data_IF_948360842938
#
_entry.id   IF_948360842938
#
_cell.length_a   1.000
_cell.length_b   1.000
_cell.length_c   1.000
_cell.angle_alpha   90.00
_cell.angle_beta   90.00
_cell.angle_gamma   90.00
#
_symmetry.space_group_name_H-M   'P 1'
#
loop_
_entity.id
_entity.type
_entity.pdbx_description
1 polymer ?
#
# COMPACT_ATOMS: atom_id res chain seq x y z
N UNK A 1 -17.64 -25.31 -11.02
CA UNK A 1 -18.38 -24.28 -9.90
C UNK A 1 -18.06 -23.37 -9.83
N UNK A 2 -18.78 -22.06 -9.69
CA UNK A 2 -18.74 -20.90 -9.22
C UNK A 2 -19.23 -20.26 -8.39
N UNK A 3 -18.66 -19.56 -7.48
CA UNK A 3 -19.16 -18.95 -6.22
C UNK A 3 -19.44 -17.40 -6.33
N UNK A 4 -20.61 -16.74 -6.07
CA UNK A 4 -20.52 -15.12 -5.78
C UNK A 4 -20.35 -15.46 -4.75
N UNK A 5 -19.27 -14.15 -4.00
CA UNK A 5 -19.09 -13.94 -2.78
C UNK A 5 -19.16 -12.19 -2.63
N UNK A 6 -19.85 -11.94 -1.54
CA UNK A 6 -19.16 -10.33 -1.13
C UNK A 6 -18.83 -10.07 0.45
N UNK A 7 -17.77 -9.56 0.20
CA UNK A 7 -17.47 -8.58 1.19
C UNK A 7 -16.85 -7.48 1.17
N UNK A 8 -17.15 -6.65 2.21
CA UNK A 8 -16.15 -5.60 2.38
C UNK A 8 -14.78 -5.42 2.54
N UNK A 9 -13.93 -6.62 3.06
CA UNK A 9 -12.70 -6.50 3.44
C UNK A 9 -12.05 -6.86 2.36
N UNK A 10 -11.30 -6.34 1.72
CA UNK A 10 -9.98 -6.62 0.66
C UNK A 10 -9.26 -8.06 0.61
N UNK A 11 -8.65 -8.00 2.42
CA UNK A 11 -8.29 -9.26 2.45
C UNK A 11 -8.85 -10.47 2.97
N UNK A 12 -9.81 -10.81 2.49
CA UNK A 12 -11.05 -12.09 3.44
C UNK A 12 -10.96 -12.26 1.38
N UNK A 13 -11.73 -11.79 1.07
CA UNK A 13 -11.68 -11.71 -0.74
C UNK A 13 -10.39 -12.56 -1.25
N UNK A 14 -9.30 -11.64 -1.04
CA UNK A 14 -7.93 -12.24 -1.81
C UNK A 14 -7.53 -13.43 -1.14
N UNK A 15 -8.13 -13.99 -0.20
CA UNK A 15 -8.08 -15.57 -0.05
C UNK A 15 -8.67 -16.40 -0.49
N UNK A 16 -10.01 -15.57 -0.79
CA UNK A 16 -10.70 -16.55 -1.29
C UNK A 16 -11.41 -16.62 -2.92
N UNK A 17 -10.90 -15.99 -3.36
CA UNK A 17 -11.27 -15.08 -4.93
C UNK A 17 -10.31 -14.50 -6.13
N UNK A 18 -10.44 -15.16 -7.41
CA UNK A 18 -9.53 -15.01 -7.94
C UNK A 18 -10.10 -13.69 -9.00
N UNK A 19 -11.12 -12.64 -8.92
CA UNK A 19 -11.38 -11.92 -9.48
C UNK A 19 -12.42 -10.73 -8.42
N UNK A 20 -12.54 -9.92 -8.09
CA UNK A 20 -13.42 -8.63 -7.61
C UNK A 20 -14.12 -7.67 -8.98
N UNK A 21 -15.36 -7.77 -8.49
CA UNK A 21 -16.46 -6.74 -9.35
C UNK A 21 -16.57 -5.95 -8.45
N UNK A 22 -16.00 -4.36 -8.61
CA UNK A 22 -16.16 -3.46 -8.52
C UNK A 22 -17.74 -2.60 -8.70
N UNK A 23 -18.41 -1.99 -7.50
CA UNK A 23 -19.44 -1.28 -7.63
C UNK A 23 -19.80 -0.23 -7.32
N UNK A 24 -20.34 0.93 -7.94
CA UNK A 24 -20.22 2.31 -7.85
C UNK A 24 -21.51 3.13 -8.14
N UNK A 25 -22.30 3.61 -7.25
CA UNK A 25 -23.34 3.90 -7.67
C UNK A 25 -24.66 3.02 -8.26
N UNK A 26 -24.74 1.87 -7.95
CA UNK A 26 -25.43 0.86 -7.81
C UNK A 26 -25.07 0.32 -9.49
N UNK A 27 -23.68 0.23 -10.17
CA UNK A 27 -23.18 0.10 -11.20
C UNK A 27 -21.94 -0.52 -11.40
N UNK A 28 -21.92 -1.49 -12.07
CA UNK A 28 -20.86 -2.27 -11.81
C UNK A 28 -19.52 -1.64 -12.71
N UNK A 29 -18.58 -0.92 -11.96
CA UNK A 29 -17.57 0.15 -12.41
C UNK A 29 -16.50 -1.27 -13.04
N UNK A 30 -16.63 -2.41 -12.94
CA UNK A 30 -15.34 -2.92 -13.07
C UNK A 30 -15.11 -3.80 -12.97
N UNK A 31 -14.36 -5.52 -13.59
CA UNK A 31 -14.13 -6.74 -13.18
C UNK A 31 -12.73 -6.84 -13.11
N UNK A 32 -11.82 -6.98 -12.50
CA UNK A 32 -10.66 -7.38 -12.42
C UNK A 32 -9.59 -8.51 -11.46
N UNK A 33 -8.57 -9.01 -11.35
CA UNK A 33 -7.96 -9.83 -10.55
C UNK A 33 -7.94 -9.25 -9.29
N UNK A 34 -7.84 -10.20 -8.28
CA UNK A 34 -7.18 -9.43 -6.80
C UNK A 34 -6.08 -9.08 -6.96
N UNK A 35 -5.81 -9.51 -7.80
CA UNK A 35 -3.80 -9.90 -7.60
C UNK A 35 -3.94 -8.28 -7.83
N UNK A 36 -4.48 -7.37 -8.99
CA UNK A 36 -4.43 -6.08 -9.52
C UNK A 36 -4.86 -5.20 -8.54
N UNK A 37 -5.75 -5.23 -8.10
CA UNK A 37 -6.58 -4.54 -7.15
C UNK A 37 -5.63 -4.33 -5.47
N UNK A 38 -4.87 -5.48 -4.98
CA UNK A 38 -3.99 -5.61 -4.21
C UNK A 38 -2.29 -4.83 -4.40
N UNK A 39 -2.29 -4.74 -6.15
CA UNK A 39 -0.81 -4.12 -6.20
C UNK A 39 -1.48 -2.59 -6.71
N UNK A 40 -2.87 -2.18 -7.07
CA UNK A 40 -3.15 -0.87 -6.83
C UNK A 40 -3.33 -0.23 -5.24
N UNK A 41 -3.29 -1.03 -4.53
CA UNK A 41 -3.50 -0.81 -2.74
C UNK A 41 -2.33 0.28 -2.77
N UNK A 42 -2.99 1.59 -1.89
CA UNK A 42 -2.39 2.92 -1.26
C UNK A 42 -2.10 2.24 -0.02
N UNK A 43 -0.84 2.22 0.35
CA UNK A 43 -0.39 2.15 1.79
C UNK A 43 0.12 3.62 2.35
N UNK A 44 -0.88 4.00 3.15
CA UNK A 44 0.14 5.19 4.45
C UNK A 44 1.09 4.43 5.50
N UNK A 45 2.23 4.96 5.83
CA UNK A 45 3.17 4.52 6.49
C UNK A 45 3.60 5.53 7.12
N UNK A 46 3.85 5.57 8.87
CA UNK A 46 4.28 6.31 9.66
C UNK A 46 5.69 6.09 10.25
N UNK A 47 6.80 6.77 9.90
CA UNK A 47 7.98 5.98 10.51
C UNK A 47 8.95 7.13 10.79
N UNK A 48 9.31 6.77 12.44
CA UNK A 48 9.85 7.44 13.27
C UNK A 48 11.38 6.70 12.73
N UNK A 49 12.37 7.79 12.90
CA UNK A 49 13.66 7.47 12.34
C UNK A 49 14.60 7.63 13.47
N UNK A 50 15.70 6.46 13.90
CA UNK A 50 16.30 7.12 15.00
C UNK A 50 17.92 8.03 14.78
N UNK A 51 17.93 8.22 13.51
CA UNK A 51 18.61 9.45 12.50
C UNK A 51 18.07 10.52 11.65
N UNK A 52 18.77 11.09 10.90
CA UNK A 52 18.08 11.68 9.57
C UNK A 52 17.15 10.34 8.45
N UNK A 53 16.34 11.10 8.13
CA UNK A 53 15.77 10.07 7.16
C UNK A 53 16.04 10.35 6.32
N UNK A 54 15.76 9.12 5.31
CA UNK A 54 16.82 8.97 4.27
C UNK A 54 16.82 10.05 2.71
N UNK A 55 16.18 11.33 2.70
CA UNK A 55 16.25 12.23 2.23
C UNK A 55 14.94 11.89 1.03
N UNK A 56 15.63 11.80 -0.02
CA UNK A 56 15.37 12.07 -1.39
C UNK A 56 15.01 10.21 -2.40
N UNK A 57 16.01 9.22 -1.35
CA UNK A 57 15.96 7.68 -1.62
C UNK A 57 14.66 6.97 -1.07
N UNK A 58 13.50 8.00 -0.51
CA UNK A 58 12.30 7.32 -0.06
C UNK A 58 11.51 7.85 -1.75
N UNK A 59 11.52 9.02 -1.88
CA UNK A 59 10.86 9.04 -3.36
C UNK A 59 11.61 8.37 -4.37
N UNK A 60 12.86 8.64 -4.60
CA UNK A 60 13.36 7.32 -5.91
C UNK A 60 12.87 5.86 -5.55
N UNK A 61 12.90 5.60 -4.29
CA UNK A 61 12.13 3.95 -4.21
C UNK A 61 10.38 4.10 -4.66
N UNK A 62 9.58 5.16 -4.66
CA UNK A 62 8.28 4.98 -5.55
C UNK A 62 7.43 5.60 -4.06
N UNK A 63 8.22 6.27 -2.89
CA UNK A 63 7.13 6.70 -1.88
C UNK A 63 7.19 8.24 -2.19
N UNK A 64 5.69 8.51 -1.86
CA UNK A 64 5.25 9.69 -1.85
C UNK A 64 5.28 10.57 -0.42
N UNK A 65 6.45 11.28 -0.41
CA UNK A 65 6.42 12.00 1.32
C UNK A 65 5.16 12.82 1.54
N UNK A 66 4.53 12.93 2.64
CA UNK A 66 3.51 13.65 2.10
C UNK A 66 3.30 14.62 3.79
N UNK A 67 4.67 14.22 4.43
CA UNK A 67 4.81 15.26 5.81
C UNK A 67 6.39 14.16 6.05
N UNK A 68 6.97 15.86 6.58
CA UNK A 68 8.19 15.21 7.37
C UNK A 68 8.70 16.41 8.76
N UNK A 69 8.26 15.84 9.52
CA UNK A 69 8.58 16.35 11.27
C UNK A 69 9.80 16.15 11.82
N UNK A 70 11.19 16.53 11.75
CA UNK A 70 12.43 16.11 11.86
C UNK A 70 12.62 15.06 11.75
N UNK A 71 12.56 13.58 12.71
CA UNK A 71 13.02 12.23 12.22
C UNK A 71 11.83 11.61 11.91
N UNK A 72 10.21 12.18 12.07
CA UNK A 72 9.09 11.76 11.48
C UNK A 72 8.66 11.36 9.94
N UNK A 73 8.56 10.39 9.28
CA UNK A 73 8.09 10.73 8.40
C UNK A 73 6.63 10.11 7.92
N UNK A 74 5.85 10.73 7.49
CA UNK A 74 4.40 10.32 6.82
C UNK A 74 4.69 10.23 5.30
N UNK A 75 4.76 8.94 4.81
CA UNK A 75 4.82 8.75 3.77
C UNK A 75 3.38 7.64 3.23
N UNK A 76 3.28 8.19 1.78
CA UNK A 76 2.14 6.70 0.99
C UNK A 76 2.94 6.17 -0.11
N UNK A 77 2.90 4.95 -0.39
CA UNK A 77 3.14 4.06 -1.06
C UNK A 77 2.30 3.16 -1.56
N UNK A 78 2.33 3.84 -3.37
CA UNK A 78 1.22 2.83 -4.42
C UNK A 78 2.08 1.63 -5.26
N UNK A 79 1.08 0.51 -4.89
CA UNK A 79 1.82 -0.69 -5.56
C UNK A 79 2.96 -1.21 -4.83
N UNK A 80 3.92 -1.49 -5.26
CA UNK A 80 4.95 -2.31 -4.54
C UNK A 80 6.00 -1.60 -3.05
N UNK A 81 5.79 -1.84 -2.41
CA UNK A 81 6.58 -1.86 -1.28
C UNK A 81 7.82 -2.47 -0.51
N UNK A 82 7.88 -3.63 -1.83
CA UNK A 82 9.09 -3.55 -1.44
C UNK A 82 10.83 -2.67 -1.76
N UNK A 83 10.51 -1.66 -3.22
CA UNK A 83 11.69 -0.80 -2.94
C UNK A 83 11.77 0.02 -1.65
N UNK A 84 10.77 0.71 -1.51
CA UNK A 84 10.66 1.33 -0.05
C UNK A 84 11.38 0.94 1.24
N UNK A 85 11.05 -0.89 1.34
CA UNK A 85 11.49 -1.47 2.60
C UNK A 85 12.90 -1.76 2.17
N UNK A 86 13.14 -1.84 1.09
CA UNK A 86 14.84 -2.12 0.75
C UNK A 86 15.89 -0.52 1.48
N UNK A 87 15.40 0.35 1.40
CA UNK A 87 15.68 2.37 1.73
C UNK A 87 15.98 2.07 2.94
N UNK A 88 14.75 1.12 3.98
CA UNK A 88 14.79 1.24 5.13
C UNK A 88 15.54 0.28 6.13
N UNK A 89 16.19 -0.67 5.12
CA UNK A 89 17.08 -1.66 5.85
C UNK A 89 18.18 -1.25 6.53
N UNK A 90 18.60 0.02 5.56
CA UNK A 90 19.56 0.64 6.09
C UNK A 90 19.87 1.54 7.15
N UNK A 91 18.43 2.07 7.83
CA UNK A 91 17.86 3.17 8.59
C UNK A 91 17.46 1.96 9.98
N UNK A 92 17.84 2.71 10.99
CA UNK A 92 17.00 2.04 12.28
C UNK A 92 15.62 3.11 12.57
N UNK A 93 15.08 2.65 11.90
CA UNK A 93 13.43 2.87 11.85
C UNK A 93 12.14 2.31 12.61
N UNK A 94 11.61 2.74 13.52
CA UNK A 94 10.77 2.42 14.50
C UNK A 94 9.00 2.60 13.79
N UNK A 95 8.48 1.96 13.55
CA UNK A 95 6.96 1.65 13.91
C UNK A 95 6.18 2.01 14.61
N UNK A 96 5.15 2.64 14.50
CA UNK A 96 4.05 2.99 15.53
C UNK A 96 2.67 2.55 14.78
#
# INVERSE_FOLDING_TARGET
RTVFHSSHVLSEVGRTCDRVAMLRDGRLAGVMRVDDVRRAAVRTMVLDFAGPPPGDALADAGAEVLETDGARVVLRVSGDVGPVLRVLVGHDVRYM
#
